data_IF_615543712806
#
_entry.id   IF_615543712806
#
_cell.length_a   1.000
_cell.length_b   1.000
_cell.length_c   1.000
_cell.angle_alpha   90.00
_cell.angle_beta   90.00
_cell.angle_gamma   90.00
#
_symmetry.space_group_name_H-M   'P 1'
#
loop_
_entity.id
_entity.type
_entity.pdbx_description
1 polymer ?
#
# COMPACT_ATOMS: atom_id res chain seq x y z
N UNK A 1 -10.03 -39.51 -49.38
CA UNK A 1 -9.62 -38.17 -49.69
C UNK A 1 -10.73 -36.63 -48.99
N UNK A 2 -9.53 -36.34 -47.99
CA UNK A 2 -10.37 -35.28 -46.97
C UNK A 2 -9.48 -33.94 -48.09
N UNK A 3 -10.73 -33.30 -48.36
CA UNK A 3 -10.41 -31.95 -48.86
C UNK A 3 -9.95 -31.13 -47.79
N UNK A 4 -8.52 -30.73 -47.49
CA UNK A 4 -8.01 -29.89 -46.85
C UNK A 4 -8.92 -28.52 -47.66
N UNK A 5 -10.19 -27.93 -46.80
CA UNK A 5 -10.70 -26.24 -47.15
C UNK A 5 -9.73 -25.23 -46.87
N UNK A 6 -8.63 -24.56 -47.34
CA UNK A 6 -7.78 -23.61 -47.36
C UNK A 6 -8.43 -22.75 -46.71
N UNK A 7 -8.58 -22.12 -45.10
CA UNK A 7 -8.65 -21.20 -44.86
C UNK A 7 -8.54 -20.21 -45.87
N UNK A 8 -10.40 -19.54 -45.51
CA UNK A 8 -10.15 -18.03 -46.96
C UNK A 8 -9.58 -17.18 -45.63
N UNK A 9 -9.28 -15.80 -46.33
CA UNK A 9 -9.22 -14.57 -46.22
C UNK A 9 -10.15 -14.05 -44.60
N UNK A 10 -11.18 -14.18 -45.42
CA UNK A 10 -11.65 -13.76 -44.04
C UNK A 10 -12.28 -14.75 -42.63
N UNK A 11 -11.91 -16.05 -42.61
CA UNK A 11 -11.67 -16.25 -41.21
C UNK A 11 -10.59 -16.33 -40.90
N UNK A 12 -9.32 -15.65 -41.56
CA UNK A 12 -8.27 -15.20 -40.65
C UNK A 12 -8.04 -14.03 -40.32
N UNK A 13 -9.03 -13.18 -40.98
CA UNK A 13 -9.57 -11.73 -40.27
C UNK A 13 -10.33 -12.17 -38.68
N UNK A 14 -11.25 -13.17 -38.92
CA UNK A 14 -12.17 -13.10 -37.70
C UNK A 14 -11.31 -14.19 -36.46
N UNK A 15 -10.50 -14.71 -36.80
CA UNK A 15 -9.30 -15.60 -36.19
C UNK A 15 -8.54 -14.30 -35.36
N UNK A 16 -7.95 -13.53 -36.10
CA UNK A 16 -6.82 -12.08 -35.81
C UNK A 16 -7.79 -11.30 -34.70
N UNK A 17 -8.81 -11.33 -35.36
CA UNK A 17 -9.92 -10.53 -34.45
C UNK A 17 -10.22 -11.10 -33.00
N UNK A 18 -10.75 -12.11 -32.90
CA UNK A 18 -10.98 -13.48 -31.48
C UNK A 18 -9.59 -13.01 -30.49
N UNK A 19 -8.27 -13.35 -31.76
CA UNK A 19 -7.22 -13.42 -30.61
C UNK A 19 -6.82 -11.76 -30.26
N UNK A 20 -6.99 -10.80 -30.72
CA UNK A 20 -7.13 -9.08 -30.52
C UNK A 20 -7.92 -9.24 -29.18
N UNK A 21 -8.93 -9.23 -29.24
CA UNK A 21 -10.50 -9.61 -28.11
C UNK A 21 -9.70 -10.35 -26.28
N UNK A 22 -9.49 -11.53 -27.26
CA UNK A 22 -8.69 -12.47 -25.64
C UNK A 22 -7.72 -12.01 -25.11
N UNK A 23 -6.77 -10.79 -26.03
CA UNK A 23 -5.59 -10.15 -25.35
C UNK A 23 -5.69 -9.25 -24.81
N UNK A 24 -7.05 -8.18 -25.65
CA UNK A 24 -7.33 -7.42 -24.23
C UNK A 24 -8.27 -7.33 -23.43
N UNK A 25 -9.06 -8.39 -23.57
CA UNK A 25 -9.52 -8.96 -21.86
C UNK A 25 -8.50 -9.41 -20.78
N UNK A 26 -7.25 -10.12 -21.30
CA UNK A 26 -6.57 -10.57 -20.42
C UNK A 26 -5.63 -9.44 -19.99
N UNK A 27 -5.51 -8.37 -20.72
CA UNK A 27 -4.63 -6.95 -20.30
C UNK A 27 -5.73 -6.14 -19.31
N UNK A 28 -6.99 -6.20 -19.64
CA UNK A 28 -8.06 -5.59 -18.75
C UNK A 28 -8.14 -6.59 -16.98
N UNK A 29 -8.00 -8.11 -17.75
CA UNK A 29 -8.01 -8.90 -15.98
C UNK A 29 -6.61 -8.47 -14.74
N UNK A 30 -5.88 -8.37 -15.98
CA UNK A 30 -4.62 -8.57 -15.42
C UNK A 30 -3.75 -6.79 -14.99
N UNK A 31 -4.72 -5.83 -15.18
CA UNK A 31 -5.07 -4.44 -14.58
C UNK A 31 -5.73 -4.06 -13.23
N UNK A 32 -6.75 -5.34 -12.93
CA UNK A 32 -6.91 -5.34 -11.95
C UNK A 32 -7.12 -6.10 -10.69
N UNK A 33 -5.70 -6.65 -11.16
CA UNK A 33 -5.21 -7.61 -10.24
C UNK A 33 -4.66 -6.40 -9.40
N UNK A 34 -4.73 -6.00 -7.52
CA UNK A 34 -3.77 -5.99 -6.74
C UNK A 34 -2.72 -6.56 -5.83
N UNK A 35 -1.79 -6.61 -5.81
CA UNK A 35 -0.62 -7.13 -5.31
C UNK A 35 -0.54 -6.50 -3.79
N UNK A 36 -0.09 -7.15 -2.58
CA UNK A 36 -0.01 -6.82 -1.21
C UNK A 36 1.25 -6.92 -1.19
N UNK A 37 1.71 -5.91 -0.52
CA UNK A 37 3.30 -5.50 0.05
C UNK A 37 2.88 -5.30 1.59
N UNK A 38 3.15 -6.79 2.72
CA UNK A 38 3.27 -6.14 3.95
C UNK A 38 4.58 -6.14 4.62
N UNK A 39 4.95 -4.91 5.46
CA UNK A 39 5.89 -4.29 6.25
C UNK A 39 6.24 -4.33 7.21
N UNK A 40 6.99 -4.51 8.28
CA UNK A 40 6.95 -3.68 9.72
C UNK A 40 7.85 -3.25 10.06
N UNK A 41 8.04 -1.81 10.34
CA UNK A 41 8.86 -0.54 10.89
C UNK A 41 8.89 -1.02 12.18
N UNK A 42 10.03 -1.22 13.08
CA UNK A 42 9.83 -0.81 14.45
C UNK A 42 10.99 0.28 14.70
N UNK A 43 9.92 1.08 15.24
CA UNK A 43 10.69 2.55 16.12
C UNK A 43 10.69 2.59 17.74
N UNK A 44 12.40 3.22 18.21
CA UNK A 44 12.65 3.37 19.34
C UNK A 44 12.41 4.71 19.46
N UNK A 45 12.22 5.04 21.09
CA UNK A 45 12.24 6.79 21.48
C UNK A 45 13.15 7.33 21.03
N UNK A 46 14.67 6.73 21.01
CA UNK A 46 15.70 7.38 20.75
C UNK A 46 16.57 7.53 19.75
N UNK A 47 15.58 6.58 18.12
CA UNK A 47 16.10 6.58 17.25
C UNK A 47 15.87 7.85 16.33
N UNK A 48 16.68 8.95 16.39
CA UNK A 48 16.02 10.23 15.81
C UNK A 48 16.40 10.23 13.87
N UNK A 49 16.75 8.82 13.25
CA UNK A 49 16.80 8.78 12.24
C UNK A 49 15.65 8.05 11.50
N UNK A 50 14.72 8.40 10.54
CA UNK A 50 13.48 7.67 10.44
C UNK A 50 14.17 5.96 9.78
N UNK A 51 13.33 5.14 9.94
CA UNK A 51 13.04 3.85 9.63
C UNK A 51 12.39 3.91 8.24
N UNK A 52 12.88 3.04 7.39
CA UNK A 52 12.98 3.53 5.88
C UNK A 52 12.66 1.78 5.00
N UNK A 53 11.25 1.64 4.42
CA UNK A 53 11.39 0.85 3.62
C UNK A 53 10.93 1.36 2.52
N UNK A 54 11.79 0.70 1.40
CA UNK A 54 11.72 1.10 -0.05
C UNK A 54 11.48 -0.02 -0.76
N UNK A 55 10.35 -0.26 -1.22
CA UNK A 55 9.50 -0.94 -2.28
C UNK A 55 9.84 -0.76 -3.55
N UNK A 56 10.34 0.35 -4.68
CA UNK A 56 10.94 1.11 -5.47
C UNK A 56 9.81 1.30 -6.06
N UNK A 57 8.79 1.08 -6.30
CA UNK A 57 7.52 1.87 -6.45
C UNK A 57 7.03 2.76 -5.16
N UNK A 58 6.69 2.34 -4.20
CA UNK A 58 6.65 3.23 -3.08
C UNK A 58 7.35 3.20 -1.64
N UNK A 59 7.40 4.22 -1.24
CA UNK A 59 8.20 3.91 0.00
C UNK A 59 7.72 4.13 1.12
N UNK A 60 8.07 3.56 2.49
CA UNK A 60 7.33 4.06 3.58
C UNK A 60 8.42 3.97 4.62
N UNK A 61 8.03 5.61 5.35
CA UNK A 61 9.26 6.17 6.44
C UNK A 61 8.28 5.87 7.77
N UNK A 62 8.89 5.79 9.16
CA UNK A 62 8.46 5.96 10.24
C UNK A 62 9.73 6.51 11.07
N UNK A 63 9.27 7.38 11.97
CA UNK A 63 9.98 8.04 12.81
C UNK A 63 9.20 8.51 14.15
N UNK A 64 10.06 8.57 15.10
CA UNK A 64 9.85 9.28 16.61
C UNK A 64 9.87 10.46 16.83
N UNK A 65 9.17 11.37 17.37
CA UNK A 65 9.57 12.92 17.67
C UNK A 65 8.63 12.95 19.39
N UNK A 66 9.75 13.43 19.94
CA UNK A 66 9.42 14.00 21.34
C UNK A 66 8.02 15.04 21.10
N UNK A 67 7.34 14.53 22.17
CA UNK A 67 6.26 15.59 22.44
C UNK A 67 6.57 16.64 23.20
N UNK A 68 6.80 18.09 22.92
CA UNK A 68 7.01 18.70 24.32
C UNK A 68 6.19 19.16 25.35
N UNK A 69 4.60 18.94 25.21
CA UNK A 69 3.91 19.03 25.78
C UNK A 69 3.28 18.20 27.31
N UNK A 70 3.71 16.99 26.96
CA UNK A 70 3.25 16.11 27.53
C UNK A 70 3.96 14.88 28.07
N UNK A 71 5.17 14.78 27.91
CA UNK A 71 5.99 14.26 28.13
C UNK A 71 5.65 12.45 27.38
N UNK A 72 5.42 12.55 26.55
CA UNK A 72 5.20 11.04 25.15
C UNK A 72 6.01 12.03 23.76
N UNK A 73 6.11 10.84 23.29
CA UNK A 73 6.83 10.35 22.22
C UNK A 73 5.88 10.32 20.57
N UNK A 74 5.35 11.00 19.41
CA UNK A 74 4.52 11.11 18.87
C UNK A 74 5.58 9.98 17.75
N UNK A 75 4.69 8.95 17.66
CA UNK A 75 5.11 8.04 16.91
C UNK A 75 4.81 8.78 15.51
N UNK A 76 5.49 8.98 14.45
CA UNK A 76 5.00 9.14 12.89
C UNK A 76 4.89 8.04 11.88
N UNK A 77 4.41 8.28 10.83
CA UNK A 77 4.37 7.60 9.54
C UNK A 77 4.27 7.87 8.83
N UNK A 78 4.78 7.73 7.22
CA UNK A 78 4.85 8.50 5.70
C UNK A 78 4.63 7.44 4.80
N UNK A 79 3.65 6.93 4.15
CA UNK A 79 3.31 6.53 2.60
C UNK A 79 4.04 7.33 1.50
N UNK A 80 4.74 6.62 0.72
CA UNK A 80 4.60 7.93 -0.73
C UNK A 80 3.96 6.94 -2.12
N UNK A 81 3.87 7.09 -2.60
CA UNK A 81 4.11 6.27 -4.20
C UNK A 81 4.11 7.41 -5.14
N UNK A 82 5.49 6.51 -5.23
CA UNK A 82 6.62 7.06 -6.07
C UNK A 82 6.61 7.03 -7.64
N UNK A 83 6.09 5.51 -8.20
CA UNK A 83 6.14 5.41 -9.37
C UNK A 83 4.75 4.77 -10.19
N UNK A 84 4.22 4.24 -9.77
CA UNK A 84 3.03 3.49 -9.29
C UNK A 84 2.02 4.02 -8.29
N UNK A 85 0.52 4.21 -8.54
CA UNK A 85 -0.55 4.60 -7.63
C UNK A 85 -0.33 3.53 -6.22
N UNK A 86 -0.71 3.46 -5.77
CA UNK A 86 -0.96 2.81 -4.70
C UNK A 86 -2.55 2.43 -4.45
N UNK A 87 -3.04 1.20 -4.79
CA UNK A 87 -5.19 1.25 -4.58
C UNK A 87 -5.66 1.14 -3.13
N UNK A 88 -4.58 0.79 -1.73
CA UNK A 88 -5.04 0.81 -0.83
C UNK A 88 -3.49 0.77 0.41
N UNK A 89 -3.83 1.12 1.64
CA UNK A 89 -3.09 1.10 2.07
C UNK A 89 -3.56 0.76 3.49
N UNK A 90 -3.26 0.01 4.54
CA UNK A 90 -3.15 -0.39 6.01
C UNK A 90 -2.18 -0.35 6.95
N UNK A 91 -2.54 0.66 7.96
CA UNK A 91 -1.34 0.68 8.62
C UNK A 91 -2.14 0.53 10.73
N UNK A 92 -1.73 -0.30 10.98
CA UNK A 92 -1.79 -0.73 12.00
C UNK A 92 -0.14 -0.14 13.60
N UNK A 93 -0.52 0.42 14.38
CA UNK A 93 0.54 0.67 15.73
C UNK A 93 0.42 -0.02 16.82
N UNK A 94 2.12 -1.10 16.93
CA UNK A 94 1.52 -1.97 17.75
C UNK A 94 2.75 -1.42 18.61
N UNK A 95 2.32 -1.06 20.16
CA UNK A 95 3.66 -0.77 21.18
C UNK A 95 3.74 -2.31 21.91
N UNK A 96 5.38 -2.28 22.84
CA UNK A 96 4.85 -3.44 23.10
C UNK A 96 5.11 -3.61 24.51
N UNK A 97 4.80 -1.99 25.09
CA UNK A 97 4.91 -2.24 27.12
C UNK A 97 3.53 -2.45 27.45
N UNK A 98 3.59 -2.23 28.85
CA UNK A 98 2.35 -2.92 29.64
C UNK A 98 0.81 -2.28 29.26
N UNK A 99 0.69 -3.38 28.88
CA UNK A 99 -0.98 -3.40 27.92
C UNK A 99 -2.11 -2.67 28.62
N UNK A 100 -2.10 -1.83 29.60
CA UNK A 100 -2.86 -1.22 30.21
C UNK A 100 -3.07 0.15 29.58
N UNK A 101 -1.99 0.79 28.71
CA UNK A 101 -2.49 2.39 28.35
C UNK A 101 -2.07 1.90 27.18
N UNK A 102 -1.74 1.11 26.07
CA UNK A 102 -1.57 1.35 24.59
C UNK A 102 -2.64 1.17 24.13
N UNK A 103 -3.01 2.23 23.60
CA UNK A 103 -4.24 2.53 22.54
C UNK A 103 -4.00 1.35 21.10
N UNK A 104 -4.28 0.21 21.33
CA UNK A 104 -4.37 -0.62 19.93
C UNK A 104 -5.36 0.32 19.52
N UNK A 105 -5.59 1.49 18.56
CA UNK A 105 -6.27 2.04 18.17
C UNK A 105 -6.30 1.33 16.83
N UNK A 106 -7.33 0.38 16.73
CA UNK A 106 -7.49 -0.96 15.41
C UNK A 106 -7.02 0.13 14.03
N UNK A 107 -6.99 -0.71 12.82
CA UNK A 107 -6.33 -0.89 11.77
C UNK A 107 -6.84 1.16 11.25
N UNK A 108 -5.81 1.98 11.29
CA UNK A 108 -6.08 2.61 10.19
C UNK A 108 -6.06 2.60 9.06
N UNK A 109 -7.47 2.03 8.26
CA UNK A 109 -7.73 2.27 7.18
C UNK A 109 -7.90 3.05 6.18
N UNK A 110 -6.97 3.81 5.57
CA UNK A 110 -6.85 5.09 4.54
C UNK A 110 -7.90 5.10 3.77
N UNK A 111 -8.76 6.06 3.96
CA UNK A 111 -9.72 6.29 2.92
C UNK A 111 -9.31 7.19 1.52
N UNK A 112 -9.54 6.94 0.33
CA UNK A 112 -9.59 7.91 -0.79
C UNK A 112 -9.73 9.01 -0.38
N UNK A 113 -9.50 10.18 -0.15
CA UNK A 113 -10.04 11.71 -0.20
C UNK A 113 -11.12 12.24 -0.94
N UNK A 114 -11.21 11.20 -1.96
CA UNK A 114 -12.12 11.87 -3.62
C UNK A 114 -13.38 11.24 -3.19
N UNK A 115 -13.45 9.61 -2.80
CA UNK A 115 -14.45 9.12 -2.67
C UNK A 115 -15.36 8.78 -1.17
N UNK A 116 -15.19 9.22 -0.18
CA UNK A 116 -15.71 8.62 0.92
C UNK A 116 -15.59 7.50 1.39
N UNK A 117 -15.14 6.11 0.68
CA UNK A 117 -14.84 4.60 0.47
C UNK A 117 -13.64 4.48 0.40
N UNK A 118 -13.26 3.48 1.41
CA UNK A 118 -12.34 2.51 1.45
C UNK A 118 -11.64 2.62 0.04
N UNK A 119 -10.89 3.34 -0.34
CA UNK A 119 -9.81 3.81 -1.57
C UNK A 119 -8.84 4.14 -1.87
N UNK A 120 -8.15 3.89 -2.65
CA UNK A 120 -6.80 4.02 -3.79
C UNK A 120 -6.30 5.44 -3.26
N UNK A 121 -5.22 5.62 -2.59
CA UNK A 121 -4.32 6.41 -2.45
C UNK A 121 -3.98 7.50 -4.04
N UNK A 122 -4.54 7.89 -4.91
CA UNK A 122 -4.21 8.47 -6.26
C UNK A 122 -4.90 10.26 -5.92
N UNK A 123 -3.81 10.73 -6.02
CA UNK A 123 -2.64 10.82 -7.31
C UNK A 123 -1.51 10.09 -6.82
N UNK A 124 -0.43 10.07 -7.57
CA UNK A 124 1.26 9.65 -7.67
C UNK A 124 1.73 10.98 -6.36
N UNK A 125 2.54 11.01 -5.46
CA UNK A 125 3.12 11.98 -4.60
C UNK A 125 1.78 12.50 -3.83
N UNK A 126 0.88 11.43 -3.18
CA UNK A 126 0.31 11.70 -2.00
C UNK A 126 0.68 10.93 -1.01
N UNK A 127 0.96 11.94 0.10
CA UNK A 127 1.83 11.30 1.78
C UNK A 127 0.29 11.90 2.31
N UNK A 128 0.35 10.69 3.47
CA UNK A 128 0.09 10.93 5.17
C UNK A 128 0.43 11.18 5.97
N UNK A 129 0.38 12.02 6.92
CA UNK A 129 1.18 11.88 7.87
C UNK A 129 0.34 11.54 8.99
N UNK A 130 0.74 10.36 9.64
CA UNK A 130 -0.72 10.19 10.69
C UNK A 130 0.56 10.17 11.90
N UNK A 131 0.24 10.62 13.69
CA UNK A 131 0.95 10.29 14.46
C UNK A 131 0.18 9.77 16.11
N UNK A 132 0.70 9.05 16.84
CA UNK A 132 0.06 8.54 18.08
C UNK A 132 0.66 9.30 18.91
N UNK A 133 0.00 9.50 20.07
CA UNK A 133 0.95 9.72 20.82
C UNK A 133 1.28 8.86 22.29
N UNK A 134 2.55 8.41 22.50
CA UNK A 134 3.17 7.27 23.10
C UNK A 134 3.77 7.32 24.42
N UNK A 135 3.85 6.66 25.54
CA UNK A 135 4.71 6.96 26.81
C UNK A 135 5.78 6.38 26.31
N UNK A 136 7.07 6.37 26.95
CA UNK A 136 8.10 5.59 27.03
C UNK A 136 8.35 4.55 27.57
N UNK A 137 7.44 4.23 28.23
CA UNK A 137 7.50 3.11 28.61
C UNK A 137 6.92 1.71 27.74
N UNK A 138 6.28 2.38 27.20
CA UNK A 138 5.11 1.26 25.71
C UNK A 138 6.03 1.02 24.41
N UNK A 139 7.44 1.69 24.55
CA UNK A 139 8.33 0.85 23.34
C UNK A 139 9.18 -0.26 23.65
N UNK A 140 9.30 -0.72 22.67
CA UNK A 140 9.00 -0.04 21.05
C UNK A 140 7.78 -0.53 20.68
N UNK A 141 8.08 0.15 19.58
CA UNK A 141 6.52 0.27 18.36
C UNK A 141 6.90 -0.60 17.45
N UNK A 142 5.70 -1.30 16.82
CA UNK A 142 5.97 -1.58 15.64
C UNK A 142 4.81 -1.08 14.90
N UNK A 143 5.15 -0.71 13.18
CA UNK A 143 4.00 -0.21 12.26
C UNK A 143 4.01 -1.15 11.34
N UNK A 144 3.08 -1.66 11.31
CA UNK A 144 2.71 -2.43 10.33
C UNK A 144 1.88 -1.95 9.27
N UNK A 145 2.38 -2.33 7.82
CA UNK A 145 1.82 -1.31 6.76
C UNK A 145 1.81 -2.45 6.00
N UNK A 146 0.75 -2.73 5.25
CA UNK A 146 0.38 -3.60 3.73
C UNK A 146 -0.28 -2.30 3.18
N UNK A 147 0.85 -2.64 1.61
CA UNK A 147 -0.03 -1.57 0.75
C UNK A 147 -0.40 -2.18 -0.47
N UNK A 148 -1.11 -2.16 -0.99
CA UNK A 148 -1.60 -2.53 -2.86
C UNK A 148 -1.03 -2.10 -3.49
N UNK A 149 -0.62 -2.48 -4.43
CA UNK A 149 -0.46 -1.64 -5.75
C UNK A 149 -0.48 -2.40 -6.82
N UNK A 150 -1.36 -1.95 -7.49
CA UNK A 150 -1.51 -2.50 -9.49
C UNK A 150 -0.41 -3.34 -9.62
N UNK A 151 -0.55 -4.71 -10.26
CA UNK A 151 0.55 -5.23 -11.29
C UNK A 151 0.87 -4.61 -12.53
N UNK A 152 -0.13 -3.98 -13.18
CA UNK A 152 0.44 -3.34 -14.45
C UNK A 152 0.35 -1.74 -14.74
#
# INVERSE_FOLDING_TARGET
MGINKGQGSLEYLFMIAAVLVIVLMVFRALGGISISHPMILTVFPDTRTPVVYDGGNFKVEAWVEENSTDGTYKVLYRIWALKKPITRANVELVCFGSLKDVAGKGPITHPNPASGEHGSLEPVNYWANYWTPVYRKEFPCRIEVTVWTRLI
#
